data_IF_082529178269
#
_entry.id   IF_082529178269
#
_cell.length_a   1.000
_cell.length_b   1.000
_cell.length_c   1.000
_cell.angle_alpha   90.00
_cell.angle_beta   90.00
_cell.angle_gamma   90.00
#
_symmetry.space_group_name_H-M   'P 1'
#
loop_
_entity.id
_entity.type
_entity.pdbx_description
1 polymer ?
#
# COMPACT_ATOMS: atom_id res chain seq x y z
N UNK A 1 9.87 20.52 37.96
CA UNK A 1 9.80 21.27 37.23
C UNK A 1 9.54 20.17 35.88
N UNK A 2 7.84 20.16 35.30
CA UNK A 2 7.49 18.42 34.44
C UNK A 2 7.57 19.63 33.16
N UNK A 3 8.20 18.87 32.53
CA UNK A 3 8.61 19.61 30.81
C UNK A 3 7.56 18.93 30.08
N UNK A 4 6.33 19.49 30.52
CA UNK A 4 5.08 19.63 29.08
C UNK A 4 5.57 19.38 27.82
N UNK A 5 5.67 18.00 27.21
CA UNK A 5 5.88 17.56 25.85
C UNK A 5 4.42 17.63 25.32
N UNK A 6 4.33 18.90 24.71
CA UNK A 6 3.34 19.27 23.43
C UNK A 6 3.05 18.14 22.69
N UNK A 7 1.63 17.51 22.93
CA UNK A 7 1.95 16.26 21.53
C UNK A 7 2.23 17.15 20.10
N UNK A 8 2.66 15.20 19.99
CA UNK A 8 2.69 15.94 18.64
C UNK A 8 1.56 15.79 17.85
N UNK A 9 1.46 17.03 17.27
CA UNK A 9 -0.19 16.82 16.33
C UNK A 9 0.16 16.56 14.78
N UNK A 10 -1.09 16.09 14.12
CA UNK A 10 -0.75 15.38 12.97
C UNK A 10 -0.04 16.52 11.57
N UNK A 11 -0.70 17.64 12.16
CA UNK A 11 -0.06 18.71 11.05
C UNK A 11 0.98 19.37 11.02
N UNK A 12 1.94 19.15 12.44
CA UNK A 12 2.87 19.57 12.37
C UNK A 12 3.80 18.66 12.33
N UNK A 13 4.06 16.59 12.04
CA UNK A 13 4.14 15.77 11.65
C UNK A 13 3.99 16.38 10.32
N UNK A 14 3.03 16.31 9.74
CA UNK A 14 2.62 16.45 7.58
C UNK A 14 4.08 17.63 7.69
N UNK A 15 3.45 19.08 8.16
CA UNK A 15 4.83 20.10 7.35
C UNK A 15 6.24 19.50 7.90
N UNK A 16 6.60 18.77 8.98
CA UNK A 16 7.67 18.69 9.24
C UNK A 16 8.53 17.78 7.76
N UNK A 17 7.65 16.67 7.53
CA UNK A 17 7.82 15.74 6.64
C UNK A 17 8.37 16.28 5.19
N UNK A 18 7.15 17.94 5.27
CA UNK A 18 7.00 18.12 3.92
C UNK A 18 8.68 18.76 4.06
N UNK A 19 9.11 19.72 5.04
CA UNK A 19 10.21 20.52 5.14
C UNK A 19 11.87 19.52 4.60
N UNK A 20 11.67 18.13 5.18
CA UNK A 20 12.48 17.14 5.19
C UNK A 20 12.66 16.83 3.45
N UNK A 21 11.81 16.56 2.98
CA UNK A 21 11.48 16.08 1.66
C UNK A 21 12.19 17.21 0.53
N UNK A 22 11.65 18.24 0.81
CA UNK A 22 12.27 19.54 0.41
C UNK A 22 13.98 19.52 0.33
N UNK A 23 14.20 19.11 1.43
CA UNK A 23 16.05 19.13 2.17
C UNK A 23 16.53 18.08 0.80
N UNK A 24 15.46 17.06 0.69
CA UNK A 24 16.28 15.93 0.10
C UNK A 24 16.33 15.89 -1.22
N UNK A 25 15.43 16.66 -1.63
CA UNK A 25 15.19 17.10 -3.32
C UNK A 25 16.27 17.95 -3.01
N UNK A 26 16.29 19.19 -2.71
CA UNK A 26 17.63 20.22 -2.22
C UNK A 26 19.08 19.75 -2.25
N UNK A 27 19.60 18.65 -1.66
CA UNK A 27 20.29 18.03 -1.71
C UNK A 27 20.80 16.78 -2.68
N UNK A 28 19.40 16.53 -3.43
CA UNK A 28 20.08 15.30 -4.72
C UNK A 28 20.30 14.11 -4.39
N UNK A 29 19.70 13.70 -3.08
CA UNK A 29 19.82 12.28 -2.74
C UNK A 29 19.10 11.63 -3.61
N UNK A 30 18.09 11.52 -4.76
CA UNK A 30 17.45 11.02 -5.57
C UNK A 30 18.27 10.71 -6.27
N UNK A 31 19.92 10.87 -6.92
CA UNK A 31 20.82 10.96 -7.51
C UNK A 31 22.04 10.56 -6.91
N UNK A 32 21.99 9.66 -5.77
CA UNK A 32 23.23 9.31 -5.57
C UNK A 32 24.36 8.49 -6.16
N UNK A 33 23.71 7.78 -6.86
CA UNK A 33 24.05 6.52 -8.11
C UNK A 33 24.36 7.10 -9.76
N UNK A 34 24.12 8.42 -9.90
CA UNK A 34 23.97 8.73 -11.45
C UNK A 34 25.63 9.12 -11.39
N UNK A 35 26.25 9.79 -10.59
CA UNK A 35 27.76 9.83 -11.00
C UNK A 35 28.81 8.60 -10.42
N UNK A 36 28.56 7.63 -10.54
CA UNK A 36 29.42 6.58 -9.91
C UNK A 36 30.51 6.64 -11.32
N UNK A 37 31.00 7.31 -12.03
CA UNK A 37 31.89 7.37 -13.05
C UNK A 37 32.76 8.50 -12.77
N UNK A 38 32.99 8.78 -11.10
CA UNK A 38 33.86 9.80 -11.00
C UNK A 38 34.28 8.84 -10.22
N UNK A 39 36.00 8.70 -10.20
CA UNK A 39 37.07 7.68 -10.26
C UNK A 39 37.69 7.87 -8.19
N UNK A 40 36.74 9.03 -7.65
CA UNK A 40 36.93 9.22 -6.18
C UNK A 40 37.05 7.86 -5.13
N UNK A 41 37.59 7.72 -4.50
CA UNK A 41 36.89 6.44 -3.36
C UNK A 41 35.65 7.23 -2.80
N UNK A 42 34.70 6.76 -3.08
CA UNK A 42 33.37 7.24 -1.99
C UNK A 42 33.34 6.15 -1.19
N UNK A 43 33.13 7.00 0.63
CA UNK A 43 33.23 6.21 1.49
C UNK A 43 31.57 5.58 1.64
N UNK A 44 32.07 4.30 1.63
CA UNK A 44 30.28 3.18 1.50
C UNK A 44 29.41 3.58 2.37
N UNK A 45 29.72 3.86 3.75
CA UNK A 45 28.66 4.23 4.63
C UNK A 45 28.08 5.47 4.32
N UNK A 46 29.17 6.64 4.31
CA UNK A 46 28.34 8.19 3.77
C UNK A 46 27.33 7.73 2.76
N UNK A 47 27.75 7.25 1.49
CA UNK A 47 26.92 7.17 0.45
C UNK A 47 25.89 6.07 0.25
N UNK A 48 25.92 5.51 1.49
CA UNK A 48 24.83 4.10 1.71
C UNK A 48 23.68 5.02 2.95
N UNK A 49 24.35 5.51 3.47
CA UNK A 49 23.65 7.14 4.78
C UNK A 49 22.71 7.35 3.98
N UNK A 50 22.89 8.42 2.92
CA UNK A 50 22.34 8.91 1.81
C UNK A 50 21.20 8.15 1.08
N UNK A 51 21.81 6.86 0.76
CA UNK A 51 20.45 6.16 -0.07
C UNK A 51 19.20 5.60 1.12
N UNK A 52 19.70 5.31 2.12
CA UNK A 52 18.82 5.38 3.15
C UNK A 52 18.09 6.49 3.41
N UNK A 53 18.29 7.54 3.57
CA UNK A 53 17.79 9.08 3.94
C UNK A 53 16.69 9.31 2.73
N UNK A 54 17.43 8.89 1.76
CA UNK A 54 16.30 9.02 0.17
C UNK A 54 15.14 7.87 0.59
N UNK A 55 15.37 6.84 0.58
CA UNK A 55 14.23 5.53 0.56
C UNK A 55 13.59 6.12 1.94
N UNK A 56 13.82 6.53 3.06
CA UNK A 56 12.75 6.51 3.96
C UNK A 56 11.95 7.46 3.82
N UNK A 57 12.46 8.71 2.98
CA UNK A 57 11.08 9.83 2.75
C UNK A 57 10.40 10.01 1.46
N UNK A 58 11.06 8.76 0.64
CA UNK A 58 10.22 8.59 -0.72
C UNK A 58 9.11 7.48 -0.14
N UNK A 59 9.58 6.16 1.33
CA UNK A 59 8.01 6.06 1.90
C UNK A 59 7.39 7.01 2.27
N UNK A 60 7.68 8.17 3.09
CA UNK A 60 7.02 8.74 4.02
C UNK A 60 5.96 9.16 2.97
N UNK A 61 6.59 10.03 1.96
CA UNK A 61 6.16 10.92 0.45
C UNK A 61 4.88 10.27 0.22
N UNK A 62 5.34 8.58 -0.31
CA UNK A 62 4.11 7.83 -0.68
C UNK A 62 3.26 7.79 0.38
N UNK A 63 3.25 7.74 1.63
CA UNK A 63 2.38 7.06 3.15
C UNK A 63 1.74 8.39 3.16
N UNK A 64 1.89 9.55 2.97
CA UNK A 64 1.33 10.80 3.61
C UNK A 64 0.54 11.27 2.22
N UNK A 65 0.69 11.11 1.24
CA UNK A 65 0.44 11.91 -0.33
C UNK A 65 -0.65 11.04 -0.50
N UNK A 66 -0.57 9.52 -0.55
CA UNK A 66 -1.64 8.46 -0.79
C UNK A 66 -2.69 8.70 0.36
N UNK A 67 -2.64 8.78 1.77
CA UNK A 67 -3.55 8.84 2.64
C UNK A 67 -4.22 10.18 2.60
N UNK A 68 -3.83 11.52 2.36
CA UNK A 68 -4.48 12.90 2.30
C UNK A 68 -5.14 12.79 0.94
N UNK A 69 -4.86 11.71 -0.01
CA UNK A 69 -5.13 12.25 -1.70
C UNK A 69 -4.56 12.95 -2.32
N UNK A 70 -3.19 13.40 -2.29
CA UNK A 70 -2.39 14.68 -2.29
C UNK A 70 -1.07 13.88 -3.83
N UNK A 71 -0.83 14.67 -4.57
CA UNK A 71 -0.03 14.17 -5.78
C UNK A 71 1.66 13.88 -4.93
N UNK A 72 1.66 13.10 -5.60
CA UNK A 72 3.21 12.57 -5.15
C UNK A 72 4.36 13.41 -5.33
N UNK A 73 5.14 13.98 -4.50
CA UNK A 73 6.40 14.77 -4.47
C UNK A 73 7.26 14.28 -4.59
N UNK A 74 7.40 13.17 -4.75
CA UNK A 74 8.86 12.28 -5.12
C UNK A 74 8.25 11.70 -6.30
N UNK A 75 8.92 12.14 -7.82
CA UNK A 75 9.09 11.61 -8.95
C UNK A 75 9.96 10.16 -9.06
N UNK A 76 9.11 8.78 -9.51
CA UNK A 76 9.69 7.61 -9.42
C UNK A 76 10.79 8.22 -10.80
N UNK A 77 10.42 8.50 -11.56
CA UNK A 77 11.37 8.63 -12.80
C UNK A 77 12.43 8.88 -12.83
N UNK A 78 12.47 9.98 -11.52
CA UNK A 78 14.09 10.58 -11.51
C UNK A 78 14.86 10.19 -10.53
N UNK A 79 14.44 8.75 -10.09
CA UNK A 79 15.14 8.40 -9.11
C UNK A 79 16.51 7.60 -9.83
N UNK A 80 17.67 7.65 -9.61
CA UNK A 80 19.11 7.29 -10.19
C UNK A 80 20.06 7.32 -8.62
N UNK A 81 19.49 6.44 -7.61
CA UNK A 81 19.70 6.17 -6.31
C UNK A 81 19.33 4.52 -6.11
N UNK A 82 19.98 3.60 -5.77
CA UNK A 82 20.32 1.84 -5.54
C UNK A 82 19.65 2.26 -4.27
N UNK A 83 18.66 0.70 -4.35
CA UNK A 83 17.92 0.44 -3.24
C UNK A 83 19.12 0.32 -1.51
N UNK A 84 18.44 0.48 -0.91
CA UNK A 84 19.52 0.31 0.50
C UNK A 84 20.15 -0.81 0.53
N UNK A 85 21.15 -1.26 1.18
CA UNK A 85 22.08 -2.63 1.60
C UNK A 85 21.25 -3.23 2.54
N UNK A 86 21.22 -4.65 2.90
CA UNK A 86 21.01 -4.97 4.32
C UNK A 86 21.79 -4.57 5.71
N UNK A 87 21.24 -5.10 6.71
CA UNK A 87 21.01 -4.01 7.59
C UNK A 87 22.56 -4.76 8.47
N UNK A 88 22.53 -5.77 7.72
CA UNK A 88 24.47 -6.52 8.74
C UNK A 88 25.32 -5.99 7.42
N UNK A 89 24.69 -6.09 6.03
CA UNK A 89 26.27 -5.29 5.33
C UNK A 89 26.00 -3.68 5.99
N UNK A 90 25.80 -3.15 6.20
CA UNK A 90 25.66 -1.87 6.61
C UNK A 90 26.30 -1.78 7.72
N UNK A 91 25.97 -2.30 9.09
CA UNK A 91 27.00 -2.31 10.17
C UNK A 91 28.04 -2.73 10.29
N UNK A 92 28.09 -3.77 9.31
CA UNK A 92 29.70 -4.54 9.37
C UNK A 92 30.40 -3.37 7.86
N UNK A 93 29.78 -2.55 7.72
CA UNK A 93 30.68 -1.32 6.52
C UNK A 93 31.32 -2.50 5.05
N UNK A 94 30.44 -3.44 4.94
CA UNK A 94 30.99 -4.26 3.55
C UNK A 94 30.10 -3.30 2.77
N UNK A 95 30.60 -3.27 1.53
CA UNK A 95 30.05 -3.05 0.32
C UNK A 95 29.29 -3.80 -0.07
N UNK A 96 28.09 -3.50 -0.87
CA UNK A 96 27.30 -4.27 -1.50
C UNK A 96 26.56 -3.31 -2.53
N UNK A 97 26.57 -3.74 -3.52
CA UNK A 97 26.26 -3.10 -4.94
C UNK A 97 24.85 -3.76 -5.34
N UNK A 98 23.99 -2.53 -4.55
CA UNK A 98 22.72 -3.32 -4.96
C UNK A 98 21.58 -2.39 -5.80
N UNK A 99 20.70 -3.06 -6.53
CA UNK A 99 20.09 -2.86 -7.83
C UNK A 99 19.04 -1.31 -7.67
N UNK A 100 19.10 -0.64 -8.95
CA UNK A 100 18.05 -0.24 -8.94
C UNK A 100 16.66 -0.26 -8.68
N UNK A 101 15.16 0.54 -8.43
CA UNK A 101 13.85 0.39 -8.41
C UNK A 101 13.71 -0.68 -8.91
N UNK A 102 13.72 0.13 -10.72
CA UNK A 102 12.88 -0.60 -11.82
C UNK A 102 13.99 -2.21 -11.71
N UNK A 103 14.80 -2.23 -11.74
CA UNK A 103 15.54 -3.42 -11.73
C UNK A 103 14.83 -4.57 -10.83
N UNK A 104 14.40 -3.81 -9.37
CA UNK A 104 14.45 -4.82 -8.70
C UNK A 104 13.02 -5.14 -8.71
N UNK A 105 12.07 -4.34 -9.31
CA UNK A 105 10.39 -4.27 -9.86
C UNK A 105 10.43 -5.26 -11.14
N UNK A 106 11.56 -5.48 -11.70
CA UNK A 106 11.36 -6.76 -12.97
C UNK A 106 11.79 -7.91 -12.76
N UNK A 107 13.02 -7.70 -12.54
CA UNK A 107 14.40 -8.66 -12.25
C UNK A 107 13.74 -9.84 -11.37
N UNK A 108 14.19 -11.14 -11.00
CA UNK A 108 14.56 -12.24 -9.86
C UNK A 108 15.86 -11.71 -9.39
N UNK A 109 15.61 -10.94 -8.36
CA UNK A 109 16.77 -10.07 -7.95
C UNK A 109 17.53 -11.61 -7.17
N UNK A 110 18.71 -11.46 -6.59
CA UNK A 110 19.63 -12.74 -6.17
C UNK A 110 18.86 -12.82 -5.18
N UNK A 111 18.80 -14.01 -4.24
CA UNK A 111 17.88 -14.67 -3.17
C UNK A 111 18.13 -13.48 -1.71
N UNK A 112 20.21 -13.19 -1.67
CA UNK A 112 20.57 -12.54 -0.70
C UNK A 112 20.07 -11.26 -0.60
N UNK A 113 20.03 -10.54 -1.27
CA UNK A 113 19.46 -9.29 -1.76
C UNK A 113 18.09 -9.37 -1.48
N UNK A 114 17.15 -9.83 -1.58
CA UNK A 114 15.75 -10.27 -1.55
C UNK A 114 14.96 -10.53 0.05
N UNK A 115 15.89 -10.61 0.88
CA UNK A 115 16.07 -11.40 2.02
C UNK A 115 15.74 -9.90 3.17
N UNK A 116 15.90 -8.71 2.37
CA UNK A 116 15.87 -7.43 3.27
C UNK A 116 14.46 -6.90 3.56
N UNK A 117 13.96 -6.87 4.88
CA UNK A 117 12.47 -6.14 4.90
C UNK A 117 13.05 -4.41 4.56
N UNK A 118 13.91 -3.72 4.45
CA UNK A 118 13.90 -2.89 4.32
C UNK A 118 13.33 -2.54 3.04
N UNK A 119 13.96 -3.47 1.61
CA UNK A 119 14.00 -3.06 0.48
C UNK A 119 12.62 -3.48 -0.03
N UNK A 120 12.21 -5.05 1.15
CA UNK A 120 10.61 -5.14 0.87
C UNK A 120 9.69 -4.22 1.03
N UNK A 121 9.91 -3.56 2.11
CA UNK A 121 8.81 -2.21 2.66
C UNK A 121 9.06 -0.84 1.18
N UNK A 122 10.28 -0.57 0.67
CA UNK A 122 10.55 0.26 -0.51
C UNK A 122 9.32 -0.38 -1.95
N UNK A 123 9.81 -1.78 -1.68
CA UNK A 123 8.86 -2.18 -3.22
C UNK A 123 7.52 -2.32 -2.73
N UNK A 124 6.88 -2.47 -1.82
CA UNK A 124 5.52 -2.31 -1.45
C UNK A 124 5.16 -1.00 -1.66
N UNK A 125 5.96 -0.04 -0.70
CA UNK A 125 5.55 1.37 -1.21
C UNK A 125 5.56 1.88 -2.45
N UNK A 126 6.36 1.58 -3.52
CA UNK A 126 6.68 2.13 -4.44
C UNK A 126 5.07 1.26 -5.87
N UNK A 127 5.23 0.15 -4.94
CA UNK A 127 3.47 -0.02 -5.89
C UNK A 127 2.20 0.43 -5.43
N UNK A 128 2.47 0.52 -4.22
CA UNK A 128 0.95 1.50 -3.64
C UNK A 128 1.27 2.67 -4.42
N UNK A 129 2.28 3.56 -4.24
CA UNK A 129 1.99 4.85 -5.24
C UNK A 129 1.88 4.36 -6.55
N UNK A 130 2.04 3.30 -7.22
CA UNK A 130 1.73 3.08 -8.91
C UNK A 130 0.24 2.89 -8.84
N UNK A 131 -0.04 2.49 -8.16
CA UNK A 131 -1.81 2.04 -7.86
C UNK A 131 -2.64 3.22 -7.76
N UNK A 132 -1.87 3.93 -6.88
CA UNK A 132 -2.42 5.32 -6.80
C UNK A 132 -2.24 5.80 -7.97
N UNK A 133 -0.75 6.36 -8.62
CA UNK A 133 -0.90 6.94 -9.67
C UNK A 133 -2.01 6.44 -10.88
N UNK A 134 -2.52 5.50 -10.70
CA UNK A 134 -3.41 4.43 -11.46
C UNK A 134 -4.97 5.11 -11.19
N UNK A 135 -5.17 5.16 -9.84
CA UNK A 135 -6.32 6.06 -9.64
C UNK A 135 -6.70 6.96 -10.17
N UNK A 136 -5.63 8.09 -9.25
CA UNK A 136 -5.82 9.34 -9.84
C UNK A 136 -5.90 9.38 -11.65
N UNK A 137 -5.26 8.40 -12.76
CA UNK A 137 -5.66 8.76 -13.86
C UNK A 137 -6.71 7.98 -14.21
N UNK A 138 -6.96 7.39 -14.18
CA UNK A 138 -8.38 6.20 -14.09
C UNK A 138 -9.35 7.25 -14.05
N UNK A 139 -9.31 8.37 -12.44
CA UNK A 139 -10.24 8.99 -12.06
C UNK A 139 -9.98 10.21 -12.94
N UNK A 140 -9.44 10.78 -13.29
CA UNK A 140 -9.04 11.71 -14.92
C UNK A 140 -9.87 11.37 -15.88
N UNK A 141 -9.48 10.54 -16.63
CA UNK A 141 -9.88 9.54 -17.82
C UNK A 141 -11.34 9.08 -17.87
N UNK A 142 -12.21 9.10 -16.39
CA UNK A 142 -13.64 9.04 -16.51
C UNK A 142 -14.44 10.49 -16.41
N UNK A 143 -13.83 11.79 -15.76
CA UNK A 143 -14.55 13.24 -15.77
C UNK A 143 -14.28 13.25 -17.19
N UNK A 144 -12.98 13.19 -17.92
CA UNK A 144 -12.94 13.30 -19.55
C UNK A 144 -13.90 12.47 -20.87
N UNK A 145 -14.56 11.60 -20.09
CA UNK A 145 -15.50 10.63 -20.64
C UNK A 145 -14.69 9.74 -21.45
N UNK A 146 -13.19 9.38 -21.22
CA UNK A 146 -12.41 8.68 -22.21
C UNK A 146 -12.17 7.13 -21.23
N UNK A 147 -13.04 6.40 -21.07
CA UNK A 147 -13.10 4.90 -20.21
C UNK A 147 -11.72 4.76 -21.57
N UNK A 148 -10.74 4.51 -21.53
CA UNK A 148 -9.66 3.98 -22.24
C UNK A 148 -9.35 2.43 -22.19
N UNK A 149 -9.12 1.62 -23.05
CA UNK A 149 -8.50 0.20 -23.31
C UNK A 149 -7.54 0.09 -22.30
N UNK A 150 -6.63 1.70 -22.43
CA UNK A 150 -5.21 1.47 -21.23
C UNK A 150 -5.32 1.62 -20.05
N UNK A 151 -6.79 1.91 -19.74
CA UNK A 151 -7.17 2.02 -18.11
C UNK A 151 -7.18 0.19 -17.61
N UNK A 152 -7.64 -0.32 -18.30
CA UNK A 152 -7.78 -2.17 -18.20
C UNK A 152 -6.04 -3.20 -18.14
N UNK A 153 -5.38 -2.43 -19.16
CA UNK A 153 -4.43 -2.82 -19.74
C UNK A 153 -3.04 -2.27 -18.72
N UNK A 154 -3.10 -1.12 -18.08
CA UNK A 154 -2.95 -0.69 -16.89
C UNK A 154 -2.81 -1.27 -15.32
N UNK A 155 -4.57 -2.11 -15.45
CA UNK A 155 -4.94 -2.95 -13.84
C UNK A 155 -4.39 -3.92 -14.15
N UNK A 156 -4.09 -4.99 -14.98
CA UNK A 156 -3.65 -6.19 -15.55
C UNK A 156 -1.91 -5.92 -15.06
N UNK A 157 -1.39 -5.11 -16.08
CA UNK A 157 0.30 -4.74 -15.97
C UNK A 157 0.65 -5.03 -14.05
N UNK A 158 -0.29 -4.12 -13.24
CA UNK A 158 -0.26 -3.81 -11.69
C UNK A 158 -0.82 -5.40 -11.19
N UNK A 159 -1.55 -5.94 -11.31
CA UNK A 159 -2.27 -6.79 -10.72
C UNK A 159 -1.06 -8.25 -10.61
N UNK A 160 -0.33 -8.22 -12.17
CA UNK A 160 0.27 -8.66 -12.16
C UNK A 160 2.02 -8.84 -11.69
N UNK A 161 1.89 -7.89 -11.05
CA UNK A 161 3.30 -6.95 -10.38
C UNK A 161 3.58 -7.57 -9.11
N UNK A 162 1.82 -7.27 -8.64
CA UNK A 162 1.91 -6.95 -7.48
C UNK A 162 1.59 -8.58 -6.88
N UNK A 163 1.11 -9.57 -7.25
CA UNK A 163 0.61 -10.81 -7.30
C UNK A 163 2.24 -11.52 -7.05
N UNK A 164 2.86 -11.15 -8.82
CA UNK A 164 4.58 -11.88 -8.19
C UNK A 164 5.16 -11.64 -7.12
N UNK A 165 5.01 -10.23 -6.78
CA UNK A 165 5.46 -9.74 -5.82
C UNK A 165 5.25 -10.30 -4.31
N UNK A 166 3.80 -10.38 -3.99
CA UNK A 166 3.26 -10.91 -2.91
C UNK A 166 3.31 -12.43 -2.71
N UNK A 167 3.98 -12.94 -3.61
CA UNK A 167 4.47 -14.55 -3.99
C UNK A 167 5.44 -14.58 -3.57
N UNK A 168 6.75 -13.55 -4.12
CA UNK A 168 7.89 -13.83 -3.55
C UNK A 168 7.85 -13.25 -2.47
N UNK A 169 7.71 -12.16 -1.90
CA UNK A 169 7.67 -12.10 -0.24
C UNK A 169 7.09 -13.03 0.77
N UNK A 170 6.22 -13.90 0.21
CA UNK A 170 5.72 -14.94 1.26
C UNK A 170 6.23 -16.41 1.05
N UNK A 171 7.40 -16.52 0.05
CA UNK A 171 8.04 -17.48 -0.41
C UNK A 171 9.67 -16.77 0.50
N UNK A 172 9.74 -15.50 0.58
CA UNK A 172 10.91 -15.53 1.53
C UNK A 172 10.74 -15.49 2.82
N UNK A 173 9.33 -14.98 3.66
CA UNK A 173 9.25 -14.15 4.76
C UNK A 173 7.98 -15.46 4.97
N UNK A 174 8.24 -16.42 5.95
CA UNK A 174 7.40 -17.05 6.43
C UNK A 174 6.81 -16.12 7.74
N UNK A 175 5.35 -16.49 8.23
CA UNK A 175 4.29 -15.64 8.84
C UNK A 175 5.17 -15.56 10.18
N UNK A 176 5.94 -16.33 11.32
CA UNK A 176 6.58 -16.76 12.04
C UNK A 176 7.44 -15.68 12.07
N UNK A 177 8.13 -15.07 10.92
CA UNK A 177 9.22 -14.69 10.70
C UNK A 177 8.48 -12.83 10.57
N UNK A 178 7.37 -12.94 10.09
CA UNK A 178 6.85 -11.25 9.65
C UNK A 178 6.20 -11.14 10.93
N UNK A 179 5.65 -11.71 11.58
CA UNK A 179 5.12 -11.58 13.19
C UNK A 179 5.92 -10.50 14.37
N UNK A 180 7.53 -10.97 14.26
CA UNK A 180 7.78 -10.91 15.31
C UNK A 180 8.96 -9.82 14.70
N UNK A 181 8.84 -9.49 13.36
CA UNK A 181 9.99 -7.70 12.58
C UNK A 181 8.30 -7.20 12.07
N UNK A 182 8.73 -5.50 13.04
CA UNK A 182 8.13 -4.61 12.77
C UNK A 182 8.05 -4.12 11.06
N UNK A 183 9.26 -4.02 10.57
CA UNK A 183 9.25 -3.59 9.17
C UNK A 183 8.30 -4.48 8.48
N UNK A 184 8.69 -5.91 8.64
CA UNK A 184 7.74 -7.18 7.86
C UNK A 184 6.40 -6.67 7.91
N UNK A 185 6.03 -6.24 9.50
CA UNK A 185 4.88 -6.45 9.90
C UNK A 185 4.04 -5.14 8.85
N UNK A 186 4.66 -4.13 8.55
CA UNK A 186 4.25 -2.78 8.43
C UNK A 186 4.14 -3.00 6.73
N UNK A 187 5.44 -3.62 6.24
CA UNK A 187 5.67 -4.25 4.94
C UNK A 187 4.30 -5.07 4.21
N UNK A 188 3.50 -5.98 5.44
CA UNK A 188 2.72 -6.87 5.15
C UNK A 188 1.55 -5.97 4.74
N UNK A 189 1.49 -4.66 5.87
CA UNK A 189 -0.04 -4.10 5.76
C UNK A 189 -0.35 -3.45 4.30
N UNK A 190 1.02 -2.69 4.10
CA UNK A 190 1.07 -2.48 3.14
C UNK A 190 0.65 -3.02 1.82
N UNK A 191 1.36 -4.47 1.66
CA UNK A 191 0.90 -5.06 0.41
C UNK A 191 -0.56 -5.28 0.43
N UNK A 192 -1.29 -5.44 1.65
CA UNK A 192 -2.83 -6.09 1.38
C UNK A 192 -3.65 -4.75 1.53
N UNK A 193 -2.92 -3.53 1.89
CA UNK A 193 -3.67 -2.08 1.30
C UNK A 193 -3.51 -1.98 -0.14
N UNK A 194 -1.99 -2.06 -0.38
CA UNK A 194 -2.15 -2.00 -2.03
C UNK A 194 -3.15 -2.96 -2.58
N UNK A 195 -3.35 -4.10 -2.14
CA UNK A 195 -3.99 -5.29 -3.15
C UNK A 195 -5.60 -4.73 -3.09
N UNK A 196 -6.06 -4.07 -1.94
CA UNK A 196 -7.46 -3.61 -1.42
C UNK A 196 -7.56 -2.29 -2.53
N UNK A 197 -6.60 -1.41 -2.46
CA UNK A 197 -6.90 -0.32 -3.64
C UNK A 197 -6.65 -0.57 -5.18
N UNK A 198 -6.11 -1.56 -5.50
CA UNK A 198 -5.98 -2.39 -6.55
C UNK A 198 -7.33 -2.75 -7.04
N UNK A 199 -8.57 -3.77 -6.24
CA UNK A 199 -9.46 -4.05 -6.41
C UNK A 199 -10.60 -3.00 -6.52
N UNK A 200 -10.16 -2.29 -5.62
CA UNK A 200 -11.19 -1.02 -6.02
C UNK A 200 -11.59 -0.42 -7.64
N UNK A 201 -10.10 -0.15 -7.73
CA UNK A 201 -10.06 0.27 -9.06
C UNK A 201 -10.61 -0.73 -10.37
N UNK A 202 -10.93 -1.88 -9.91
CA UNK A 202 -11.14 -2.55 -10.79
C UNK A 202 -12.30 -2.59 -11.13
N UNK A 203 -13.25 -2.63 -9.76
CA UNK A 203 -14.57 -2.99 -9.52
C UNK A 203 -14.99 -1.78 -10.13
N UNK A 204 -14.55 -0.19 -10.12
CA UNK A 204 -14.61 0.91 -10.54
C UNK A 204 -14.28 1.32 -12.33
N UNK A 205 -13.61 0.19 -12.72
CA UNK A 205 -13.69 -0.38 -14.69
C UNK A 205 -14.42 -1.01 -14.95
N UNK A 206 -15.58 -1.64 -14.39
CA UNK A 206 -16.85 -2.52 -14.67
C UNK A 206 -18.02 -1.80 -14.23
N UNK A 207 -18.70 -0.74 -15.41
CA UNK A 207 -19.67 -0.26 -14.58
C UNK A 207 -20.87 -0.85 -15.11
N UNK A 208 -21.03 -2.02 -15.59
CA UNK A 208 -21.79 -2.99 -15.91
C UNK A 208 -22.14 -4.29 -14.89
N UNK A 209 -22.81 -4.44 -13.81
CA UNK A 209 -22.12 -5.52 -12.92
C UNK A 209 -23.17 -6.72 -13.22
N UNK A 210 -24.28 -6.61 -14.43
CA UNK A 210 -24.79 -7.80 -15.03
C UNK A 210 -24.19 -8.13 -15.78
N UNK A 211 -23.32 -7.65 -16.83
CA UNK A 211 -21.82 -8.49 -18.02
C UNK A 211 -21.19 -8.89 -17.37
N UNK A 212 -20.27 -8.35 -16.11
CA UNK A 212 -19.12 -8.24 -15.52
C UNK A 212 -19.44 -9.40 -14.10
N UNK A 213 -20.48 -10.21 -13.97
CA UNK A 213 -20.89 -10.89 -12.45
C UNK A 213 -19.27 -11.18 -11.90
N UNK A 214 -18.78 -12.26 -13.01
CA UNK A 214 -17.52 -13.22 -12.41
C UNK A 214 -16.32 -12.58 -12.13
N UNK A 215 -15.74 -11.26 -12.91
CA UNK A 215 -15.06 -10.46 -12.76
C UNK A 215 -15.18 -9.97 -11.34
N UNK A 216 -16.46 -9.23 -11.38
CA UNK A 216 -16.38 -8.44 -10.12
C UNK A 216 -16.33 -9.38 -8.74
N UNK A 217 -17.36 -10.51 -8.86
CA UNK A 217 -16.85 -11.18 -7.78
C UNK A 217 -15.66 -11.84 -7.67
N UNK A 218 -14.54 -12.00 -8.59
CA UNK A 218 -13.06 -12.49 -8.18
C UNK A 218 -12.40 -11.15 -7.68
N UNK A 219 -12.63 -9.65 -7.83
CA UNK A 219 -12.16 -8.44 -6.85
C UNK A 219 -12.85 -8.78 -5.73
N UNK A 220 -13.47 -8.91 -5.82
CA UNK A 220 -14.21 -9.09 -4.21
C UNK A 220 -13.60 -10.01 -2.95
N UNK A 221 -13.53 -10.76 -3.43
CA UNK A 221 -13.20 -12.03 -3.07
C UNK A 221 -11.62 -11.52 -2.89
N UNK A 222 -10.82 -11.91 -3.39
CA UNK A 222 -9.69 -11.04 -3.54
C UNK A 222 -9.60 -10.01 -2.40
N UNK A 223 -10.26 -8.90 -2.44
CA UNK A 223 -10.25 -7.67 -1.46
C UNK A 223 -10.95 -8.56 -0.15
N UNK A 224 -11.71 -9.15 -0.17
CA UNK A 224 -11.79 -9.58 1.11
C UNK A 224 -10.89 -10.64 2.13
N UNK A 225 -10.13 -11.64 1.22
CA UNK A 225 -8.76 -12.15 1.78
C UNK A 225 -7.89 -11.05 1.67
N UNK A 226 -7.44 -10.11 1.56
CA UNK A 226 -6.54 -8.88 2.04
C UNK A 226 -7.30 -8.25 2.80
N UNK A 227 -8.45 -7.76 3.14
CA UNK A 227 -9.24 -7.11 4.52
C UNK A 227 -8.80 -8.34 5.82
N UNK A 228 -8.93 -9.30 5.20
CA UNK A 228 -9.05 -10.57 6.28
C UNK A 228 -7.86 -10.55 7.23
N UNK A 229 -6.54 -10.51 6.10
CA UNK A 229 -5.24 -10.50 6.49
C UNK A 229 -4.62 -9.31 7.15
N UNK A 230 -5.25 -8.41 7.02
CA UNK A 230 -4.70 -6.73 7.12
C UNK A 230 -5.55 -6.69 8.76
N UNK A 231 -6.95 -6.84 9.43
CA UNK A 231 -6.98 -7.41 10.43
C UNK A 231 -6.58 -8.25 11.22
N UNK A 232 -5.85 -9.30 10.77
CA UNK A 232 -4.45 -10.07 11.74
C UNK A 232 -3.54 -9.67 11.94
N UNK A 233 -3.07 -8.87 10.91
CA UNK A 233 -2.07 -8.32 11.00
C UNK A 233 -1.62 -7.08 11.58
N UNK A 234 -2.79 -6.26 11.91
CA UNK A 234 -3.13 -5.21 12.84
C UNK A 234 -3.26 -5.46 14.01
N UNK A 235 -3.94 -6.83 14.32
CA UNK A 235 -4.60 -7.60 16.09
C UNK A 235 -2.91 -7.97 16.57
N UNK A 236 -1.68 -8.30 15.40
CA UNK A 236 0.17 -8.44 15.94
C UNK A 236 0.51 -7.02 16.85
N UNK A 237 -0.24 -5.66 15.82
CA UNK A 237 -0.11 -4.34 16.45
C UNK A 237 -0.10 -4.16 17.98
N UNK A 238 -1.34 -4.44 18.31
CA UNK A 238 -2.07 -4.21 19.69
C UNK A 238 -1.00 -4.68 20.36
N UNK A 239 -0.66 -5.60 20.14
CA UNK A 239 1.04 -6.11 21.29
C UNK A 239 2.03 -5.63 21.51
N UNK A 240 2.45 -4.68 20.26
CA UNK A 240 3.71 -4.01 19.83
C UNK A 240 3.67 -2.77 20.75
N UNK A 241 3.81 -2.45 22.26
CA UNK A 241 4.04 -1.35 22.71
C UNK A 241 5.03 -0.37 21.74
N UNK A 242 4.79 -0.06 21.08
CA UNK A 242 6.47 1.09 20.23
C UNK A 242 6.01 2.32 20.34
N UNK A 243 4.89 2.49 20.46
CA UNK A 243 4.01 4.15 20.33
C UNK A 243 3.52 4.26 21.51
N UNK A 244 3.43 4.72 22.73
CA UNK A 244 2.35 5.45 23.47
C UNK A 244 1.83 6.57 22.62
N UNK A 245 1.35 6.24 21.73
CA UNK A 245 1.02 7.91 20.75
C UNK A 245 -0.77 7.83 21.46
N UNK A 246 -0.70 8.32 23.06
CA UNK A 246 -2.37 8.37 23.59
C UNK A 246 -3.42 9.03 22.31
N UNK A 247 -3.31 8.55 21.27
CA UNK A 247 -4.11 9.36 19.52
C UNK A 247 -4.80 8.51 19.36
N UNK A 248 -4.56 6.84 18.95
CA UNK A 248 -4.78 6.01 18.35
C UNK A 248 -6.60 5.99 18.76
N UNK A 249 -6.76 6.72 19.47
CA UNK A 249 -8.59 5.97 20.18
C UNK A 249 -9.51 8.03 19.81
N UNK A 250 -8.51 8.90 19.46
CA UNK A 250 -8.81 10.23 19.03
C UNK A 250 -9.08 9.87 17.30
N UNK A 251 -8.69 9.06 16.80
CA UNK A 251 -7.84 8.97 15.33
C UNK A 251 -9.29 8.27 14.68
N UNK A 252 -10.11 7.87 16.13
CA UNK A 252 -11.71 6.78 15.73
C UNK A 252 -12.86 7.58 16.23
N UNK A 253 -12.58 8.86 16.63
CA UNK A 253 -13.64 10.24 16.69
C UNK A 253 -13.83 10.97 16.18
N UNK A 254 -12.24 11.42 15.13
CA UNK A 254 -12.29 12.65 14.56
C UNK A 254 -12.22 12.19 13.12
N UNK A 255 -12.27 10.88 12.22
CA UNK A 255 -12.33 10.26 11.13
C UNK A 255 -13.94 10.22 10.99
N UNK A 256 -14.89 9.97 11.92
CA UNK A 256 -15.94 10.24 10.98
C UNK A 256 -16.52 11.26 10.31
N UNK A 257 -15.84 11.98 9.78
CA UNK A 257 -16.48 13.42 9.42
C UNK A 257 -15.18 13.54 7.97
N UNK A 258 -14.18 12.88 8.23
CA UNK A 258 -13.20 13.52 7.14
C UNK A 258 -12.82 12.20 6.08
N UNK A 259 -12.89 11.28 6.70
CA UNK A 259 -12.66 10.06 5.95
C UNK A 259 -13.90 9.42 4.86
N UNK A 260 -14.68 10.40 4.41
CA UNK A 260 -15.31 9.61 3.37
C UNK A 260 -14.58 9.79 1.89
N UNK A 261 -13.79 8.40 2.36
CA UNK A 261 -13.81 7.69 1.09
C UNK A 261 -14.35 6.52 1.36
N UNK A 262 -15.89 6.69 0.86
CA UNK A 262 -17.04 5.83 0.66
C UNK A 262 -16.63 4.30 0.91
N UNK A 263 -16.16 3.69 1.63
CA UNK A 263 -15.83 2.01 1.92
C UNK A 263 -17.24 1.66 2.53
N UNK A 264 -18.59 1.34 2.04
CA UNK A 264 -19.69 1.14 2.14
C UNK A 264 -19.90 -0.24 2.17
N UNK A 265 -19.19 -1.34 2.77
CA UNK A 265 -19.02 -2.88 2.30
C UNK A 265 -20.53 -3.27 3.32
N UNK A 266 -21.45 -2.26 4.04
CA UNK A 266 -22.10 -3.03 4.88
C UNK A 266 -23.76 -3.32 4.05
N UNK A 267 -24.03 -1.81 2.73
CA UNK A 267 -25.26 -2.36 2.42
C UNK A 267 -25.20 -3.20 1.48
N UNK A 268 -24.27 -4.14 0.89
CA UNK A 268 -24.87 -5.17 0.10
C UNK A 268 -24.71 -6.70 0.56
N UNK A 269 -24.63 -6.57 2.34
CA UNK A 269 -24.34 -7.77 2.65
C UNK A 269 -26.19 -7.98 3.05
N UNK A 270 -26.88 -6.75 3.06
CA UNK A 270 -28.00 -6.79 3.93
C UNK A 270 -29.38 -7.08 2.99
N UNK A 271 -29.32 -6.92 1.47
CA UNK A 271 -30.00 -7.23 0.42
C UNK A 271 -30.34 -8.91 0.07
N UNK A 272 -29.17 -9.28 0.87
CA UNK A 272 -29.22 -10.91 0.71
C UNK A 272 -29.92 -11.82 1.88
N UNK A 273 -30.51 -11.26 2.72
CA UNK A 273 -30.73 -12.14 3.70
C UNK A 273 -32.51 -11.69 4.21
N UNK A 274 -33.01 -11.17 3.48
CA UNK A 274 -34.45 -11.55 3.05
C UNK A 274 -35.17 -12.29 1.78
N UNK A 275 -34.91 -13.67 2.36
CA UNK A 275 -35.76 -14.39 1.66
C UNK A 275 -35.67 -15.67 2.49
N UNK A 276 -36.70 -16.61 2.30
CA UNK A 276 -37.04 -17.81 3.28
C UNK A 276 -37.31 -17.65 5.14
N UNK A 277 -38.59 -17.08 5.32
CA UNK A 277 -39.11 -18.15 6.56
C UNK A 277 -40.65 -18.17 5.77
N UNK A 278 -41.13 -19.02 5.19
CA UNK A 278 -42.47 -19.08 5.42
C UNK A 278 -42.23 -19.93 6.43
N UNK A 279 -43.36 -19.89 7.24
CA UNK A 279 -44.43 -20.34 7.72
C UNK A 279 -45.15 -21.21 7.16
N UNK A 280 -45.12 -23.01 7.09
CA UNK A 280 -45.88 -23.77 7.44
C UNK A 280 -46.57 -23.88 8.08
N UNK A 281 -48.66 -23.18 7.66
CA UNK A 281 -49.72 -23.95 8.18
C UNK A 281 -50.99 -23.52 7.83
N UNK A 282 -51.34 -24.11 7.02
CA UNK A 282 -52.58 -24.54 6.83
C UNK A 282 -53.00 -25.12 5.32
N UNK A 283 -53.34 -26.25 5.31
CA UNK A 283 -53.77 -26.94 4.21
C UNK A 283 -55.46 -26.67 4.30
N UNK A 284 -56.16 -26.40 3.08
CA UNK A 284 -57.33 -27.03 3.06
C UNK A 284 -58.33 -25.90 3.73
N UNK A 285 -59.30 -25.37 2.98
CA UNK A 285 -60.45 -25.65 2.29
C UNK A 285 -61.30 -25.07 0.75
N UNK A 286 -61.44 -25.98 0.06
CA UNK A 286 -63.04 -25.85 -1.09
C UNK A 286 -62.77 -24.42 -1.92
N UNK A 287 -62.71 -24.82 -3.63
CA UNK A 287 -63.58 -24.27 -4.78
C UNK A 287 -64.71 -23.10 -4.53
N UNK A 288 -65.00 -22.48 -5.18
CA UNK A 288 -65.82 -22.24 -5.87
C UNK A 288 -66.11 -21.08 -6.88
N UNK A 289 -66.40 -21.61 -8.06
CA UNK A 289 -66.56 -20.84 -9.59
C UNK A 289 -66.29 -19.45 -9.42
N UNK A 290 -65.99 -19.04 -10.88
CA UNK A 290 -66.70 -18.07 -11.62
C UNK A 290 -65.98 -17.67 -13.09
N UNK A 291 -66.32 -17.68 -13.90
CA UNK A 291 -65.88 -17.49 -15.64
C UNK A 291 -64.72 -18.03 -16.10
#
# INVERSE_FOLDING_TARGET
MLENTEPVTFLRGWASAGRAIRLIQLMRLNDVDASAHTDEPRDFVESETKRRTFWIAFCLDRLICILEGLPLTLSEQTICTRLPSPENMFLSGTPVKMPFLPQALSASIEPSIRASPFVESILFTALWGRVFLHHQQSAAERVCGNVSAGAGQRQTLLEDLLSRHLSRFRESFPSATVEVNQMLLFTDMIAQTTVLALCREAELLAPDAAKYSDFILRYQWKASEAAQKLSCVAGHLSGFNLFQLGSVNRLRQGTQDAMVVDVDFSSTLQSSNEVVTLHDEDINMLEVADF
#
